data_IF_938779790464
#
_entry.id   IF_938779790464
#
_cell.length_a   1.000
_cell.length_b   1.000
_cell.length_c   1.000
_cell.angle_alpha   90.00
_cell.angle_beta   90.00
_cell.angle_gamma   90.00
#
_symmetry.space_group_name_H-M   'P 1'
#
loop_
_entity.id
_entity.type
_entity.pdbx_description
1 polymer ?
#
# COMPACT_ATOMS: atom_id res chain seq x y z
N UNK A 1 38.10 10.68 12.09
CA UNK A 1 38.61 10.21 12.62
C UNK A 1 38.31 9.51 12.82
N UNK A 2 37.96 10.05 11.92
CA UNK A 2 38.32 9.22 12.37
C UNK A 2 37.75 9.15 12.41
N UNK A 3 37.59 9.05 11.96
CA UNK A 3 37.29 8.41 11.42
C UNK A 3 37.00 8.15 11.94
N UNK A 4 36.78 8.55 11.08
CA UNK A 4 37.03 7.86 10.79
C UNK A 4 37.06 7.72 10.51
N UNK A 5 36.95 7.90 10.34
CA UNK A 5 36.80 7.32 10.11
C UNK A 5 36.26 7.06 9.86
N UNK A 6 35.94 7.31 9.78
CA UNK A 6 36.20 6.49 9.17
C UNK A 6 34.85 6.57 9.09
N UNK A 7 34.53 7.20 8.91
CA UNK A 7 34.54 6.45 8.28
C UNK A 7 34.14 6.53 8.31
N UNK A 8 33.84 6.54 7.86
CA UNK A 8 33.79 6.15 8.28
C UNK A 8 32.81 6.13 7.92
N UNK A 9 32.52 6.08 7.39
CA UNK A 9 32.64 6.24 8.01
C UNK A 9 31.98 6.19 8.26
N UNK A 10 31.90 6.38 7.85
CA UNK A 10 31.91 6.35 8.17
C UNK A 10 31.07 6.54 8.20
N UNK A 11 31.00 7.13 7.75
CA UNK A 11 30.97 7.28 7.74
C UNK A 11 30.50 6.91 7.76
N UNK A 12 30.52 6.92 7.63
CA UNK A 12 30.00 6.68 7.80
C UNK A 12 29.80 6.28 8.20
N UNK A 13 29.50 6.53 9.01
CA UNK A 13 29.06 5.53 9.86
C UNK A 13 27.96 5.80 11.02
N UNK A 14 28.05 7.10 11.55
CA UNK A 14 26.87 7.65 12.59
C UNK A 14 25.57 7.18 11.95
N UNK A 15 25.73 7.43 10.85
CA UNK A 15 24.46 7.27 9.72
C UNK A 15 23.76 5.87 9.69
N UNK A 16 24.30 4.66 9.98
CA UNK A 16 23.76 3.51 9.99
C UNK A 16 22.80 2.68 11.41
N UNK A 17 22.84 3.23 12.43
CA UNK A 17 21.99 2.91 13.62
C UNK A 17 20.57 3.07 12.62
N UNK A 18 20.77 4.25 12.34
CA UNK A 18 19.18 5.18 11.79
C UNK A 18 18.83 4.32 10.50
N UNK A 19 19.93 4.17 9.87
CA UNK A 19 19.57 3.25 8.42
C UNK A 19 18.70 2.04 8.53
N UNK A 20 19.37 1.36 9.57
CA UNK A 20 19.39 0.12 10.47
C UNK A 20 17.89 0.45 11.18
N UNK A 21 17.47 0.94 11.69
CA UNK A 21 16.32 1.24 12.41
C UNK A 21 15.18 1.68 11.10
N UNK A 22 15.32 2.28 10.03
CA UNK A 22 14.80 2.64 8.74
C UNK A 22 13.96 1.00 8.15
N UNK A 23 14.99 0.94 8.17
CA UNK A 23 14.99 -1.06 7.26
C UNK A 23 14.60 -1.62 8.29
N UNK A 24 14.86 -2.17 9.41
CA UNK A 24 13.23 -2.50 10.12
C UNK A 24 12.20 -2.49 10.02
N UNK A 25 11.57 -1.42 10.45
CA UNK A 25 10.59 -0.55 10.26
C UNK A 25 9.43 -1.16 9.21
N UNK A 26 10.26 -0.61 7.75
CA UNK A 26 10.34 -1.26 6.40
C UNK A 26 9.74 -2.36 6.10
N UNK A 27 11.16 -3.64 6.71
CA UNK A 27 10.58 -4.91 6.69
C UNK A 27 9.36 -5.38 7.18
N UNK A 28 9.30 -4.63 8.47
CA UNK A 28 7.80 -5.12 9.51
C UNK A 28 7.08 -4.52 8.94
N UNK A 29 6.82 -3.43 8.21
CA UNK A 29 5.48 -3.06 7.51
C UNK A 29 5.21 -4.11 6.24
N UNK A 30 6.64 -4.18 5.19
CA UNK A 30 6.53 -5.33 4.25
C UNK A 30 5.66 -6.82 4.72
N UNK A 31 5.97 -7.41 5.99
CA UNK A 31 5.46 -8.21 6.85
C UNK A 31 3.95 -8.45 6.68
N UNK A 32 3.61 -7.72 7.65
CA UNK A 32 2.32 -6.61 8.42
C UNK A 32 1.31 -6.96 6.91
N UNK A 33 1.84 -5.81 6.31
CA UNK A 33 0.81 -6.40 5.07
C UNK A 33 1.06 -7.26 3.88
N UNK A 34 1.91 -8.48 3.68
CA UNK A 34 1.51 -9.44 3.35
C UNK A 34 0.67 -10.30 4.16
N UNK A 35 0.54 -10.32 5.54
CA UNK A 35 -0.81 -11.05 6.24
C UNK A 35 -1.60 -10.45 6.15
N UNK A 36 -1.56 -9.23 6.18
CA UNK A 36 -3.11 -8.42 5.38
C UNK A 36 -3.69 -8.91 4.40
N UNK A 37 -3.00 -8.93 3.39
CA UNK A 37 -3.28 -8.98 1.83
C UNK A 37 -3.45 -11.14 1.85
N UNK A 38 -2.94 -11.31 2.12
CA UNK A 38 -3.24 -12.91 2.82
C UNK A 38 -4.48 -13.11 3.07
N UNK A 39 -4.79 -12.23 4.16
CA UNK A 39 -5.96 -12.97 4.88
C UNK A 39 -7.54 -11.89 3.98
N UNK A 40 -7.25 -11.38 3.26
CA UNK A 40 -8.24 -10.26 2.78
C UNK A 40 -8.56 -11.04 1.69
N UNK A 41 -7.53 -11.84 0.61
CA UNK A 41 -7.79 -12.00 -0.47
C UNK A 41 -8.42 -13.36 -0.42
N UNK A 42 -9.14 -13.79 -1.51
CA UNK A 42 -10.18 -15.31 -1.21
C UNK A 42 -9.22 -16.32 -1.82
N UNK A 43 -8.40 -15.81 -3.02
CA UNK A 43 -7.23 -16.81 -3.55
C UNK A 43 -5.99 -15.69 -3.51
N UNK A 44 -4.81 -16.54 -2.73
CA UNK A 44 -3.91 -15.67 -3.00
C UNK A 44 -2.64 -15.95 -4.02
N UNK A 45 -3.24 -17.27 -5.18
CA UNK A 45 -2.98 -17.64 -6.00
C UNK A 45 -2.69 -16.86 -7.28
N UNK A 46 -3.83 -15.61 -7.43
CA UNK A 46 -4.18 -14.88 -8.14
C UNK A 46 -2.87 -14.06 -8.76
N UNK A 47 -1.51 -13.77 -8.46
CA UNK A 47 -0.27 -13.07 -8.50
C UNK A 47 -0.37 -11.71 -8.38
N UNK A 48 -1.72 -11.05 -7.83
CA UNK A 48 -1.77 -9.53 -8.03
C UNK A 48 -1.41 -10.06 -6.29
N UNK A 49 -0.62 -10.27 -5.69
CA UNK A 49 -0.60 -9.79 -4.04
C UNK A 49 0.19 -9.32 -4.23
N UNK A 50 1.90 -9.09 -4.80
CA UNK A 50 2.39 -7.82 -4.55
C UNK A 50 1.92 -6.56 -4.99
N UNK A 51 1.74 -6.76 -6.07
CA UNK A 51 0.93 -5.27 -6.34
C UNK A 51 -0.10 -4.43 -5.13
N UNK A 52 -1.11 -5.75 -4.93
CA UNK A 52 -1.88 -5.38 -3.62
C UNK A 52 -0.91 -4.91 -2.59
N UNK A 53 -0.10 -5.37 -2.28
CA UNK A 53 1.02 -4.97 -1.05
C UNK A 53 1.74 -3.48 -1.40
N UNK A 54 1.98 -3.15 -2.40
CA UNK A 54 2.85 -1.75 -3.19
C UNK A 54 1.81 -0.79 -2.95
N UNK A 55 0.43 -1.21 -3.13
CA UNK A 55 -0.46 0.08 -2.80
C UNK A 55 -0.77 0.54 -1.76
N UNK A 56 -1.42 -0.65 -0.79
CA UNK A 56 -1.70 -0.25 0.55
C UNK A 56 -0.83 0.30 1.20
N UNK A 57 0.75 0.10 0.97
CA UNK A 57 1.79 0.63 1.64
C UNK A 57 2.23 2.38 1.48
N UNK A 58 1.84 2.29 -0.28
CA UNK A 58 1.82 3.40 -1.00
C UNK A 58 0.64 4.35 -0.23
N UNK A 59 -0.50 4.01 0.00
CA UNK A 59 -1.46 4.88 0.77
C UNK A 59 -0.95 5.04 2.18
N UNK A 60 -0.72 3.79 2.88
CA UNK A 60 -0.16 3.88 4.08
C UNK A 60 0.73 5.49 4.57
N UNK A 61 1.86 5.12 3.80
CA UNK A 61 3.15 6.27 3.90
C UNK A 61 2.73 7.41 3.10
N UNK A 62 1.69 7.58 2.32
CA UNK A 62 1.13 9.29 1.82
C UNK A 62 -0.15 9.14 2.88
N UNK A 63 -0.38 8.74 3.78
CA UNK A 63 -1.59 9.22 4.73
C UNK A 63 -2.95 9.58 3.79
N UNK A 64 -3.14 8.58 2.91
CA UNK A 64 -4.21 8.25 2.60
C UNK A 64 -5.18 7.24 3.33
N UNK A 65 -5.74 8.31 4.40
CA UNK A 65 -6.43 6.94 5.79
C UNK A 65 -7.81 7.50 5.68
N UNK A 66 -8.27 6.34 6.56
CA UNK A 66 -9.95 6.26 6.81
C UNK A 66 -10.51 7.71 7.33
N UNK A 67 -9.65 8.35 8.03
CA UNK A 67 -9.79 9.96 8.72
C UNK A 67 -9.32 10.89 8.19
N UNK A 68 -9.27 10.83 6.94
CA UNK A 68 -8.74 11.92 5.45
C UNK A 68 -9.50 11.90 4.45
N UNK A 69 -9.60 12.78 3.95
CA UNK A 69 -10.14 13.07 2.55
C UNK A 69 -9.80 12.11 1.48
N UNK A 70 -11.02 11.40 0.77
CA UNK A 70 -10.56 11.19 -0.42
C UNK A 70 -9.55 11.38 -1.37
N UNK A 71 -8.64 10.85 -1.95
CA UNK A 71 -7.73 11.15 -3.14
C UNK A 71 -8.02 10.61 -4.26
N UNK A 72 -8.20 11.42 -5.33
CA UNK A 72 -8.17 10.64 -6.87
C UNK A 72 -7.67 9.69 -6.90
N UNK A 73 -8.56 8.25 -7.67
CA UNK A 73 -7.15 7.26 -7.71
C UNK A 73 -6.37 7.39 -8.75
N UNK A 74 -6.52 8.02 -9.43
CA UNK A 74 -5.35 8.42 -10.69
C UNK A 74 -4.26 8.89 -9.56
N UNK A 75 -4.06 9.47 -8.67
CA UNK A 75 -2.87 10.21 -8.20
C UNK A 75 -2.35 8.70 -7.17
N UNK A 76 -3.22 8.00 -6.54
CA UNK A 76 -2.87 6.71 -5.81
C UNK A 76 -2.08 6.58 -6.74
N UNK A 77 -3.08 5.82 -7.80
CA UNK A 77 -1.84 5.01 -9.02
C UNK A 77 -1.11 5.38 -9.18
N UNK A 78 -0.58 7.02 -9.69
CA UNK A 78 0.54 7.41 -9.85
C UNK A 78 1.61 7.72 -8.96
N UNK A 79 1.17 7.50 -7.65
CA UNK A 79 2.32 7.28 -6.43
C UNK A 79 2.28 6.20 -6.80
N UNK A 80 2.22 5.09 -6.70
CA UNK A 80 2.91 3.71 -6.88
C UNK A 80 3.47 3.17 -7.89
N UNK A 81 2.71 4.03 -9.33
CA UNK A 81 4.06 4.12 -10.27
C UNK A 81 5.39 4.26 -9.95
N UNK A 82 5.08 5.45 -9.51
CA UNK A 82 6.31 6.15 -9.67
C UNK A 82 7.37 5.46 -8.30
N UNK A 83 7.09 5.17 -7.89
CA UNK A 83 8.05 4.10 -6.65
C UNK A 83 8.32 2.89 -6.85
N UNK A 84 6.91 2.18 -7.70
CA UNK A 84 7.19 0.65 -7.82
C UNK A 84 7.23 0.18 -9.14
N UNK A 85 7.24 0.95 -9.92
CA UNK A 85 7.60 0.98 -11.50
C UNK A 85 8.10 -1.61 -11.50
N UNK A 86 7.53 -2.21 -12.00
CA UNK A 86 7.18 -1.52 -13.75
C UNK A 86 6.07 -1.79 -13.99
N UNK A 87 4.80 -2.00 -12.93
CA UNK A 87 3.50 -2.17 -14.02
C UNK A 87 2.81 -0.92 -14.37
N UNK A 88 1.97 -1.38 -15.25
CA UNK A 88 1.27 -0.56 -16.05
C UNK A 88 0.08 0.40 -14.92
N UNK A 89 -0.87 0.95 -15.36
CA UNK A 89 -1.36 2.14 -14.82
C UNK A 89 -2.99 1.26 -14.47
N UNK A 90 -3.07 0.53 -15.78
CA UNK A 90 -4.44 -0.20 -15.84
C UNK A 90 -4.27 -1.30 -14.33
N UNK A 91 -3.23 -1.69 -14.87
CA UNK A 91 -3.24 -3.31 -13.93
C UNK A 91 -3.89 -2.98 -11.91
N UNK A 92 -2.70 -1.54 -11.72
CA UNK A 92 -2.32 -1.20 -10.26
C UNK A 92 -4.13 -0.40 -10.43
N UNK A 93 -4.84 0.18 -11.06
CA UNK A 93 -5.97 0.89 -10.88
C UNK A 93 -6.98 -0.67 -10.88
N UNK A 94 -6.79 -1.78 -11.51
CA UNK A 94 -7.81 -2.99 -11.00
C UNK A 94 -7.49 -3.45 -9.97
N UNK A 95 -5.98 -3.49 -9.56
CA UNK A 95 -5.88 -4.33 -8.33
C UNK A 95 -6.27 -3.85 -7.18
N UNK A 96 -6.45 -1.80 -7.27
CA UNK A 96 -7.07 -0.91 -5.98
C UNK A 96 -8.59 -1.15 -6.29
N UNK A 97 -8.83 -1.31 -7.23
CA UNK A 97 -10.35 -1.50 -7.44
C UNK A 97 -10.77 -2.96 -6.60
N UNK A 98 -9.96 -4.02 -6.81
CA UNK A 98 -10.77 -5.16 -6.46
C UNK A 98 -10.98 -4.75 -4.99
N UNK A 99 -9.70 -4.38 -4.09
CA UNK A 99 -9.33 -3.92 -2.84
C UNK A 99 -10.86 -3.22 -2.32
N UNK A 100 -11.43 -2.80 -2.96
CA UNK A 100 -12.16 -1.56 -2.64
C UNK A 100 -13.90 -2.46 -2.41
N UNK A 101 -14.00 -3.43 -3.03
CA UNK A 101 -15.16 -4.12 -3.85
C UNK A 101 -15.23 -5.26 -2.12
N UNK A 102 -16.45 -4.62 -1.95
CA UNK A 102 -17.17 -6.45 -0.52
C UNK A 102 -17.36 -7.23 -1.60
N UNK A 103 -17.66 -7.78 -2.77
CA UNK A 103 -17.73 -9.04 -3.34
C UNK A 103 -16.77 -9.49 -3.61
N UNK A 104 -15.27 -8.95 -3.56
CA UNK A 104 -14.07 -9.70 -4.48
C UNK A 104 -13.22 -9.60 -3.16
N UNK A 105 -13.37 -9.29 -2.05
CA UNK A 105 -12.35 -9.13 -0.91
C UNK A 105 -13.17 -10.02 0.08
N UNK A 106 -12.28 -10.86 1.40
CA UNK A 106 -13.36 -10.97 2.17
C UNK A 106 -13.65 -9.50 3.02
N UNK A 107 -12.42 -8.80 3.42
CA UNK A 107 -12.51 -7.43 4.61
C UNK A 107 -12.28 -6.17 3.14
N UNK A 108 -12.54 -5.88 2.68
CA UNK A 108 -12.29 -4.11 1.55
C UNK A 108 -10.83 -3.75 2.76
N UNK A 109 -9.83 -3.84 1.88
CA UNK A 109 -8.83 -2.53 2.15
C UNK A 109 -8.79 -1.50 1.86
N UNK A 110 -9.73 -1.28 0.89
CA UNK A 110 -9.92 0.03 0.37
C UNK A 110 -11.26 0.65 0.69
N UNK A 111 -11.49 2.01 0.91
CA UNK A 111 -12.39 2.49 1.05
C UNK A 111 -12.97 3.47 0.05
N UNK A 112 -13.54 2.78 -1.04
CA UNK A 112 -13.81 3.84 -2.31
C UNK A 112 -14.84 4.75 -2.29
N UNK A 113 -14.90 5.81 -3.11
CA UNK A 113 -15.91 6.70 -3.36
C UNK A 113 -16.50 6.99 -4.94
N UNK A 114 -17.45 7.14 -5.14
CA UNK A 114 -17.61 6.38 -6.61
C UNK A 114 -17.97 5.44 -7.31
N UNK A 115 -18.14 5.01 -8.67
CA UNK A 115 -18.62 3.76 -8.99
C UNK A 115 -17.07 2.92 -9.48
N UNK A 116 -17.12 1.77 -8.35
CA UNK A 116 -16.16 0.58 -8.24
C UNK A 116 -16.42 -0.59 -8.85
N UNK A 117 -17.72 -0.38 -9.62
CA UNK A 117 -18.51 -1.59 -10.42
C UNK A 117 -19.54 -2.40 -9.64
N UNK A 118 -20.00 -3.64 -9.85
CA UNK A 118 -21.17 -4.24 -9.15
C UNK A 118 -20.68 -5.54 -9.36
N UNK A 119 -21.79 -6.47 -8.61
CA UNK A 119 -21.11 -8.34 -8.65
C UNK A 119 -22.30 -8.74 -10.18
N UNK A 120 -22.59 -7.60 -10.53
CA UNK A 120 -23.49 -8.06 -12.01
C UNK A 120 -22.34 -8.23 -13.25
N UNK A 121 -21.26 -7.62 -12.80
CA UNK A 121 -20.63 -7.44 -14.25
C UNK A 121 -19.84 -6.05 -14.56
N UNK A 122 -20.84 -5.34 -13.95
CA UNK A 122 -20.31 -3.56 -14.73
C UNK A 122 -19.14 -3.37 -13.76
N UNK A 123 -18.28 -2.37 -14.74
CA UNK A 123 -16.68 -1.91 -15.07
C UNK A 123 -16.47 -0.65 -13.90
N UNK A 124 -15.57 -0.77 -13.25
CA UNK A 124 -15.44 0.31 -12.37
C UNK A 124 -15.34 1.63 -13.23
N UNK A 125 -15.78 3.06 -13.14
CA UNK A 125 -15.62 4.23 -13.88
C UNK A 125 -13.82 4.28 -14.10
N UNK A 126 -13.23 5.35 -14.65
CA UNK A 126 -12.31 5.31 -15.04
C UNK A 126 -11.67 5.74 -13.81
N UNK A 127 -10.15 5.70 -13.56
CA UNK A 127 -9.78 6.01 -12.54
C UNK A 127 -9.58 7.65 -12.32
N UNK A 128 -9.66 8.48 -13.25
CA UNK A 128 -10.02 9.97 -12.92
C UNK A 128 -11.51 10.60 -12.52
N UNK A 129 -12.23 9.50 -12.56
CA UNK A 129 -13.57 9.44 -12.17
C UNK A 129 -13.91 9.51 -10.27
N UNK A 130 -13.42 8.29 -9.86
CA UNK A 130 -13.19 7.91 -8.35
C UNK A 130 -12.39 8.00 -7.64
N UNK A 131 -12.72 7.81 -6.41
CA UNK A 131 -11.76 8.51 -4.93
C UNK A 131 -11.06 7.48 -4.34
N UNK A 132 -10.57 7.29 -3.53
CA UNK A 132 -10.64 6.25 -2.31
C UNK A 132 -9.33 6.53 -1.54
N UNK A 133 -9.28 5.68 -0.38
CA UNK A 133 -8.24 6.02 0.90
C UNK A 133 -8.66 4.39 2.04
N UNK A 134 -7.80 4.50 2.70
CA UNK A 134 -7.15 3.30 3.36
C UNK A 134 -8.57 3.11 4.20
N UNK A 135 -9.15 1.90 4.10
CA UNK A 135 -10.29 1.57 4.91
C UNK A 135 -9.52 1.27 6.48
N UNK A 136 -10.80 1.39 7.34
CA UNK A 136 -10.17 1.95 8.74
C UNK A 136 -9.95 0.29 9.38
N UNK A 137 -10.04 -0.79 8.87
CA UNK A 137 -9.66 -1.61 9.15
C UNK A 137 -8.10 -2.00 8.64
N UNK A 138 -8.12 -1.65 7.74
CA UNK A 138 -6.34 -1.87 7.24
C UNK A 138 -5.62 -1.07 7.84
N UNK A 139 -5.52 0.25 7.98
CA UNK A 139 -5.26 1.06 9.07
C UNK A 139 -4.71 0.30 10.17
N UNK A 140 -5.91 -0.13 11.00
CA UNK A 140 -5.93 -0.01 12.39
C UNK A 140 -5.16 -1.73 12.66
N UNK A 141 -4.79 -3.02 11.43
CA UNK A 141 -4.16 -3.79 11.46
C UNK A 141 -2.99 -3.62 11.34
N UNK A 142 -2.08 -2.74 10.14
CA UNK A 142 -1.14 -1.84 10.11
C UNK A 142 -0.34 -1.63 11.31
N UNK A 143 -0.98 -0.59 12.29
CA UNK A 143 -0.54 0.17 12.81
C UNK A 143 -0.08 -0.55 14.39
N UNK A 144 -1.61 -1.40 14.38
CA UNK A 144 -1.72 -2.98 15.68
C UNK A 144 0.06 -3.47 15.28
N UNK A 145 0.18 -3.95 14.20
CA UNK A 145 1.10 -4.94 14.13
C UNK A 145 2.94 -3.88 14.12
N UNK A 146 2.44 -2.76 13.40
CA UNK A 146 3.80 -1.46 13.79
C UNK A 146 4.14 -1.48 14.80
N UNK A 147 3.34 -1.96 15.84
CA UNK A 147 3.75 -1.35 17.65
C UNK A 147 4.29 -2.55 18.51
N UNK A 148 3.93 -3.80 17.74
CA UNK A 148 4.53 -5.01 18.04
C UNK A 148 6.17 -4.97 17.81
#
# INVERSE_FOLDING_TARGET
>A
MTEENMPVVGSNEDIAPVDISEEMRRSYLDYAMSVIVSRALPDVRDGLKPVHRRIIYSMFENGYDYNRPFRKSARIVGDVLGKYHPHGDSSVYEAMVRMAQPFSMRVPLVDGQGNFGSMDGDSAAAMRYTEARLAKVAHSLIDDIDKD
#
